data_IF_726055909922
#
_entry.id   IF_726055909922
#
_cell.length_a   1.000
_cell.length_b   1.000
_cell.length_c   1.000
_cell.angle_alpha   90.00
_cell.angle_beta   90.00
_cell.angle_gamma   90.00
#
_symmetry.space_group_name_H-M   'P 1'
#
loop_
_entity.id
_entity.type
_entity.pdbx_description
1 polymer ?
#
# COMPACT_ATOMS: atom_id res chain seq x y z
N UNK A 1 -4.77 -20.52 -2.20
CA UNK A 1 -6.31 -19.96 -2.57
C UNK A 1 -6.30 -18.86 -2.80
N UNK A 2 -6.90 -18.11 -4.42
CA UNK A 2 -6.63 -16.36 -4.32
C UNK A 2 -8.16 -16.18 -3.85
N UNK A 3 -7.69 -14.86 -2.96
CA UNK A 3 -8.43 -13.58 -2.33
C UNK A 3 -8.70 -12.69 -3.08
N UNK A 4 -9.31 -12.01 -2.91
CA UNK A 4 -8.76 -10.48 -4.09
C UNK A 4 -9.09 -9.52 -2.53
N UNK A 5 -9.11 -8.21 -2.35
CA UNK A 5 -8.99 -7.19 -1.55
C UNK A 5 -10.22 -6.82 -2.26
N UNK A 6 -11.16 -6.51 -1.32
CA UNK A 6 -12.58 -5.94 -1.62
C UNK A 6 -12.52 -4.61 -1.69
N UNK A 7 -13.27 -3.78 -2.77
CA UNK A 7 -12.87 -2.35 -2.89
C UNK A 7 -13.88 -1.99 -1.88
N UNK A 8 -13.79 -1.69 -0.85
CA UNK A 8 -14.57 -0.98 0.16
C UNK A 8 -14.52 -1.06 1.54
N UNK A 9 -14.20 -2.55 1.88
CA UNK A 9 -13.78 -2.36 3.16
C UNK A 9 -12.09 -2.81 3.33
N UNK A 10 -11.21 -2.67 2.49
CA UNK A 10 -9.71 -2.53 2.74
C UNK A 10 -8.99 -0.95 2.25
N UNK A 11 -8.07 -0.87 2.59
CA UNK A 11 -7.54 0.81 2.93
C UNK A 11 -5.92 0.90 2.94
N UNK A 12 -4.98 1.25 2.05
CA UNK A 12 -3.54 1.95 2.52
C UNK A 12 -3.30 2.99 3.24
N UNK A 13 -2.87 2.80 4.52
CA UNK A 13 -2.68 3.79 5.37
C UNK A 13 -1.21 3.89 5.67
N UNK A 14 -0.97 5.74 5.69
CA UNK A 14 -0.16 6.20 6.46
C UNK A 14 0.27 7.52 7.21
N UNK A 15 1.56 7.01 8.03
CA UNK A 15 1.56 8.66 8.97
C UNK A 15 2.51 8.87 8.67
N UNK A 16 2.92 10.26 8.70
CA UNK A 16 3.78 11.15 8.73
C UNK A 16 4.33 12.12 10.12
N UNK A 17 5.10 12.33 10.37
CA UNK A 17 5.12 13.13 11.28
C UNK A 17 5.55 14.47 11.21
N UNK A 18 4.63 15.37 11.97
CA UNK A 18 4.50 16.71 11.13
C UNK A 18 5.47 17.52 12.62
N UNK A 19 6.36 18.47 12.29
CA UNK A 19 7.03 19.16 13.29
C UNK A 19 7.40 18.35 14.42
N UNK A 20 7.84 17.01 14.52
CA UNK A 20 7.98 15.78 15.38
C UNK A 20 7.29 16.06 16.50
N UNK A 21 6.12 16.71 16.66
CA UNK A 21 5.15 16.42 18.13
C UNK A 21 3.93 16.05 17.26
N UNK A 22 3.02 15.97 16.02
CA UNK A 22 2.03 15.54 15.61
C UNK A 22 2.08 14.44 14.02
N UNK A 23 1.12 14.03 14.27
CA UNK A 23 0.94 12.83 13.22
C UNK A 23 -0.44 13.90 11.73
N UNK A 24 0.27 13.67 10.89
CA UNK A 24 -0.53 13.46 9.61
C UNK A 24 -0.79 11.80 9.73
N UNK A 25 -2.13 11.82 8.95
CA UNK A 25 -2.52 10.23 9.02
C UNK A 25 -2.84 10.57 7.32
N UNK A 26 -3.11 9.56 6.61
CA UNK A 26 -4.11 9.72 5.11
C UNK A 26 -3.55 7.98 4.69
N UNK A 27 -4.94 7.99 3.88
CA UNK A 27 -5.23 6.48 3.41
C UNK A 27 -5.00 6.62 1.89
N UNK A 28 -5.64 5.83 0.95
CA UNK A 28 -5.45 5.19 0.03
C UNK A 28 -6.65 4.20 -0.16
N UNK A 29 -7.96 4.77 -0.14
CA UNK A 29 -9.12 3.63 -0.31
C UNK A 29 -9.16 3.20 -1.75
N UNK A 30 -9.77 1.81 -1.67
CA UNK A 30 -10.01 0.77 -2.44
C UNK A 30 -8.88 0.62 -3.20
N UNK A 31 -8.12 -0.59 -2.30
CA UNK A 31 -6.87 -1.00 -2.75
C UNK A 31 -7.38 -2.08 -3.84
N UNK A 32 -6.46 -2.60 -4.92
CA UNK A 32 -7.21 -3.50 -5.38
C UNK A 32 -5.83 -4.61 -5.18
N UNK A 33 -6.20 -6.03 -5.51
CA UNK A 33 -4.84 -7.25 -5.33
C UNK A 33 -5.46 -8.14 -5.18
N UNK A 34 -4.30 -8.97 -4.98
CA UNK A 34 -4.62 -10.48 -4.94
C UNK A 34 -3.49 -11.60 -3.76
N UNK A 35 -4.49 -11.90 -2.55
CA UNK A 35 -3.77 -12.73 -1.87
C UNK A 35 -3.78 -14.15 -2.02
N UNK A 36 -2.68 -14.65 -2.49
CA UNK A 36 -2.19 -16.57 -2.87
C UNK A 36 -2.11 -16.78 -1.71
N UNK A 37 -2.80 -17.81 -0.88
CA UNK A 37 -2.61 -17.97 0.40
C UNK A 37 -3.51 -19.51 0.63
N UNK A 38 -2.95 -20.63 0.63
CA UNK A 38 -3.42 -21.58 1.41
C UNK A 38 -2.66 -22.19 2.97
N UNK A 39 -3.34 -22.02 3.68
CA UNK A 39 -3.12 -22.45 5.07
C UNK A 39 -2.44 -23.85 5.08
N UNK A 40 -2.60 -24.57 4.22
CA UNK A 40 -2.08 -25.80 4.52
C UNK A 40 -0.52 -25.73 3.89
N UNK A 41 0.12 -24.64 3.04
CA UNK A 41 0.97 -24.18 2.35
C UNK A 41 1.26 -22.98 2.57
N UNK A 42 1.80 -22.64 4.16
CA UNK A 42 1.99 -20.81 3.70
C UNK A 42 3.07 -20.11 3.58
N UNK A 43 4.24 -21.16 3.11
CA UNK A 43 5.19 -20.39 2.36
C UNK A 43 4.77 -20.11 1.05
N UNK A 44 4.27 -20.26 0.64
CA UNK A 44 3.96 -20.20 -1.39
C UNK A 44 3.06 -19.28 -1.49
N UNK A 45 2.82 -18.40 -0.03
CA UNK A 45 2.01 -16.83 0.30
C UNK A 45 2.54 -16.33 -0.78
N UNK A 46 1.80 -15.07 -1.54
CA UNK A 46 1.88 -14.44 -2.86
C UNK A 46 0.98 -12.86 -1.99
N UNK A 47 1.35 -11.69 -2.12
CA UNK A 47 0.98 -10.40 -2.34
C UNK A 47 0.71 -9.59 -3.43
N UNK A 48 0.16 -9.47 -4.18
CA UNK A 48 0.09 -8.51 -5.13
C UNK A 48 -0.94 -7.51 -5.00
N UNK A 49 -0.66 -6.16 -4.97
CA UNK A 49 -1.91 -5.02 -4.36
C UNK A 49 -0.96 -3.73 -5.50
N UNK A 50 -2.08 -2.98 -5.94
CA UNK A 50 -1.78 -1.39 -6.56
C UNK A 50 -2.94 -0.53 -5.80
N UNK A 51 -2.82 0.68 -5.56
CA UNK A 51 -3.50 1.71 -4.89
C UNK A 51 -3.47 3.07 -6.40
N UNK A 52 -4.42 3.39 -6.18
CA UNK A 52 -4.86 4.45 -7.33
C UNK A 52 -4.17 6.05 -6.18
N UNK A 53 -3.34 6.67 -6.82
CA UNK A 53 -2.74 7.85 -6.43
C UNK A 53 -3.22 8.86 -6.12
N UNK A 54 -4.41 9.49 -6.99
CA UNK A 54 -5.86 9.89 -6.97
C UNK A 54 -6.54 9.89 -5.78
N UNK A 55 -6.74 8.49 -5.01
CA UNK A 55 -7.39 8.18 -4.05
C UNK A 55 -6.64 8.79 -2.65
N UNK A 56 -5.28 9.40 -2.79
CA UNK A 56 -5.42 10.21 -1.77
C UNK A 56 -6.00 11.12 -0.63
N UNK A 57 -6.31 10.54 0.53
CA UNK A 57 -6.65 11.42 1.12
C UNK A 57 -6.30 11.59 2.81
N UNK A 58 -6.18 12.83 3.34
CA UNK A 58 -5.77 13.38 4.73
C UNK A 58 -7.02 13.76 5.78
N UNK A 59 -7.90 14.04 4.82
CA UNK A 59 -9.03 14.69 5.67
C UNK A 59 -9.17 16.36 5.47
N UNK A 60 -7.77 16.92 4.69
CA UNK A 60 -7.46 18.09 4.30
C UNK A 60 -7.37 18.46 3.25
N UNK A 61 -8.33 19.00 2.27
CA UNK A 61 -8.68 19.18 0.60
C UNK A 61 -7.42 19.88 0.16
N UNK A 62 -6.80 20.81 0.58
CA UNK A 62 -5.39 21.59 0.26
C UNK A 62 -4.27 20.94 0.36
N UNK A 63 -3.94 20.03 1.56
CA UNK A 63 -2.84 19.02 1.29
C UNK A 63 -3.06 17.69 0.39
N UNK A 64 -4.38 17.32 0.28
CA UNK A 64 -4.76 16.07 -0.52
C UNK A 64 -4.57 16.90 -2.19
N UNK A 65 -4.86 17.84 -2.77
CA UNK A 65 -4.38 18.27 -3.89
C UNK A 65 -2.87 18.99 -4.19
N UNK A 66 -2.30 19.31 -2.77
CA UNK A 66 -0.71 19.24 -2.36
C UNK A 66 -0.07 17.49 -3.02
N UNK A 67 -0.21 17.08 -1.89
CA UNK A 67 0.02 15.37 -1.97
C UNK A 67 -0.15 14.99 -3.74
N UNK A 68 -1.14 15.07 -4.40
CA UNK A 68 -1.30 14.97 -5.73
C UNK A 68 -0.29 15.69 -7.21
N UNK A 69 0.03 16.20 -6.52
CA UNK A 69 1.05 17.76 -7.50
C UNK A 69 2.10 16.64 -7.63
N UNK A 70 2.72 16.96 -9.05
CA UNK A 70 4.65 16.96 -8.80
C UNK A 70 5.25 16.90 -8.44
N UNK A 71 5.43 17.68 -7.37
CA UNK A 71 6.43 17.74 -5.90
C UNK A 71 6.32 16.68 -4.89
N UNK A 72 4.92 15.71 -5.01
CA UNK A 72 4.88 14.55 -4.07
C UNK A 72 4.35 13.61 -5.24
N UNK A 73 3.18 13.11 -4.95
CA UNK A 73 2.96 11.83 -5.66
C UNK A 73 2.61 11.60 -6.99
N UNK A 74 2.68 12.64 -7.67
CA UNK A 74 2.41 13.00 -8.99
C UNK A 74 1.36 12.07 -9.68
N UNK A 75 0.36 12.07 -9.27
CA UNK A 75 -0.70 11.22 -10.02
C UNK A 75 -0.98 10.97 -11.36
N UNK A 76 -0.68 12.02 -11.96
CA UNK A 76 -0.98 11.84 -13.43
C UNK A 76 -0.09 11.32 -14.50
N UNK A 77 1.39 11.67 -14.03
CA UNK A 77 2.69 11.12 -14.23
C UNK A 77 2.49 9.78 -13.62
N UNK A 78 2.45 9.26 -12.17
CA UNK A 78 1.94 7.96 -11.45
C UNK A 78 0.65 7.21 -11.16
N UNK A 79 0.43 7.26 -11.71
CA UNK A 79 -1.62 7.00 -11.13
C UNK A 79 -1.44 5.85 -10.37
N UNK A 80 -0.69 5.20 -10.85
CA UNK A 80 -0.39 3.90 -9.62
C UNK A 80 0.67 3.51 -8.51
N UNK A 81 0.24 3.26 -7.54
CA UNK A 81 1.50 2.43 -6.98
C UNK A 81 1.08 1.06 -7.25
N UNK A 82 2.53 0.23 -6.92
CA UNK A 82 2.23 -1.21 -7.14
C UNK A 82 3.07 -1.84 -5.40
N UNK A 83 2.79 -2.67 -4.67
CA UNK A 83 3.47 -3.71 -3.96
C UNK A 83 3.94 -5.17 -4.15
N UNK A 84 4.89 -6.04 -5.10
CA UNK A 84 4.84 -7.14 -4.94
C UNK A 84 5.57 -8.11 -4.31
N UNK A 85 5.30 -9.15 -3.75
CA UNK A 85 5.91 -10.05 -2.89
C UNK A 85 6.76 -10.74 -2.95
N UNK A 86 8.29 -10.53 -2.20
CA UNK A 86 8.74 -11.13 -3.15
C UNK A 86 9.87 -12.80 -2.20
N UNK A 87 9.03 -12.64 -0.78
CA UNK A 87 9.33 -14.04 0.04
C UNK A 87 8.21 -13.62 1.31
N UNK A 88 8.43 -14.89 1.76
CA UNK A 88 7.58 -15.07 2.84
C UNK A 88 8.76 -15.53 4.11
N UNK A 89 8.38 -15.29 5.42
CA UNK A 89 8.68 -16.22 7.06
C UNK A 89 7.58 -16.43 7.88
N UNK A 90 7.27 -17.49 7.86
CA UNK A 90 6.74 -17.85 9.41
C UNK A 90 7.40 -17.32 10.16
N UNK A 91 7.09 -16.61 11.23
CA UNK A 91 7.37 -15.94 12.29
C UNK A 91 6.61 -16.08 13.79
N UNK A 92 5.39 -16.35 13.32
CA UNK A 92 4.76 -17.21 14.94
C UNK A 92 3.53 -17.87 14.35
N UNK A 93 2.70 -18.21 15.09
CA UNK A 93 1.91 -19.08 14.76
C UNK A 93 0.46 -18.90 13.69
N UNK A 94 0.41 -17.67 14.27
CA UNK A 94 -0.20 -16.99 13.02
C UNK A 94 0.02 -15.14 12.09
N UNK A 95 1.40 -15.50 12.66
CA UNK A 95 2.26 -14.10 12.13
C UNK A 95 3.20 -14.42 10.44
N UNK A 96 3.30 -13.79 9.90
CA UNK A 96 3.67 -13.74 8.38
C UNK A 96 5.04 -12.63 8.53
N UNK A 97 6.08 -12.33 8.28
CA UNK A 97 7.11 -11.41 7.75
C UNK A 97 6.86 -11.76 5.87
N UNK A 98 6.24 -10.62 5.56
CA UNK A 98 6.50 -10.67 3.85
C UNK A 98 7.64 -9.56 3.48
N UNK A 99 8.41 -9.76 2.18
CA UNK A 99 8.80 -9.07 2.13
C UNK A 99 8.67 -8.72 0.85
N UNK A 100 9.09 -7.71 -0.22
CA UNK A 100 8.48 -7.03 -1.05
C UNK A 100 8.95 -5.95 -1.90
N UNK A 101 8.51 -5.90 -3.13
CA UNK A 101 9.03 -4.62 -4.34
C UNK A 101 8.09 -3.88 -3.90
N UNK A 102 8.30 -2.08 -3.15
CA UNK A 102 7.42 -0.81 -3.10
C UNK A 102 7.94 -0.40 -4.02
N UNK A 103 7.28 0.25 -5.18
CA UNK A 103 6.74 0.61 -6.30
C UNK A 103 6.42 2.09 -5.80
N UNK A 104 6.71 3.24 -5.46
CA UNK A 104 6.61 4.78 -5.58
C UNK A 104 7.26 5.50 -6.86
N UNK A 105 6.39 6.13 -7.60
CA UNK A 105 6.89 6.75 -8.64
C UNK A 105 7.19 5.86 -9.91
N UNK A 106 8.82 6.55 -10.28
CA UNK A 106 9.72 5.81 -10.64
C UNK A 106 11.16 5.53 -9.81
N UNK A 107 10.57 4.78 -8.60
CA UNK A 107 11.58 4.67 -7.35
C UNK A 107 10.96 2.73 -7.12
N UNK A 108 11.55 1.97 -7.10
CA UNK A 108 10.76 0.77 -6.39
C UNK A 108 12.33 -0.10 -5.15
N UNK A 109 11.95 -0.07 -4.22
CA UNK A 109 12.71 -0.87 -3.02
C UNK A 109 12.44 -1.97 -2.40
N UNK A 110 12.97 -2.73 -2.09
CA UNK A 110 12.57 -4.10 -1.23
C UNK A 110 13.11 -4.03 0.26
#
# INVERSE_FOLDING_TARGET
MKWTFEPGHSAAEFRARHMMVTWVRGSFKNIHGILDFDPANPRQLSVETTIETSTCWTGEPTRDNHLKSPDFLSCERFPKRRFKSTGVAEVGPADYRVTGDLTIRDATKS
#
